data_IF_912062368678
#
_entry.id   IF_912062368678
#
_cell.length_a   1.000
_cell.length_b   1.000
_cell.length_c   1.000
_cell.angle_alpha   90.00
_cell.angle_beta   90.00
_cell.angle_gamma   90.00
#
_symmetry.space_group_name_H-M   'P 1'
#
loop_
_entity.id
_entity.type
_entity.pdbx_description
1 polymer ?
#
# COMPACT_ATOMS: atom_id res chain seq x y z
N UNK A 1 -10.46 0.09 18.14
CA UNK A 1 -11.32 0.29 16.63
C UNK A 1 -12.51 -0.13 17.20
N UNK A 2 -13.40 0.12 17.04
CA UNK A 2 -14.89 0.03 17.57
C UNK A 2 -15.51 -0.31 16.30
N UNK A 3 -16.75 -1.28 16.40
CA UNK A 3 -17.38 -1.68 15.48
C UNK A 3 -18.33 -0.59 14.52
N UNK A 4 -19.53 -0.29 13.53
CA UNK A 4 -20.50 0.38 13.96
C UNK A 4 -21.30 0.29 14.61
N UNK A 5 -21.44 -0.89 15.65
CA UNK A 5 -22.15 -1.16 16.68
C UNK A 5 -21.82 -0.65 18.23
N UNK A 6 -20.73 -0.29 18.34
CA UNK A 6 -19.73 0.29 19.29
C UNK A 6 -18.59 -0.92 20.17
N UNK A 7 -19.20 -1.73 19.90
CA UNK A 7 -18.10 -2.69 20.50
C UNK A 7 -16.58 -3.19 19.72
N UNK A 8 -15.88 -3.36 21.03
CA UNK A 8 -14.22 -3.47 20.49
C UNK A 8 -14.25 -4.65 19.36
N UNK A 9 -13.53 -4.17 18.02
CA UNK A 9 -13.07 -5.07 17.26
C UNK A 9 -12.28 -6.08 17.51
N UNK A 10 -11.82 -7.32 17.80
CA UNK A 10 -10.80 -8.04 18.26
C UNK A 10 -9.48 -8.34 16.65
N UNK A 11 -8.62 -8.83 16.95
CA UNK A 11 -7.76 -8.68 16.23
C UNK A 11 -8.28 -10.56 15.32
N UNK A 12 -9.15 -11.20 15.94
CA UNK A 12 -9.60 -12.23 14.67
C UNK A 12 -9.84 -11.18 14.04
N UNK A 13 -11.37 -10.91 14.59
CA UNK A 13 -11.99 -9.93 13.45
C UNK A 13 -11.42 -9.34 12.33
N UNK A 14 -10.44 -8.28 12.61
CA UNK A 14 -9.88 -7.32 11.92
C UNK A 14 -8.40 -8.02 11.21
N UNK A 15 -8.45 -9.08 11.62
CA UNK A 15 -6.78 -10.25 10.77
C UNK A 15 -5.68 -9.09 10.86
N UNK A 16 -5.98 -8.79 12.14
CA UNK A 16 -5.02 -7.79 12.81
C UNK A 16 -4.54 -6.35 11.86
N UNK A 17 -5.61 -5.87 11.48
CA UNK A 17 -5.89 -4.97 10.58
C UNK A 17 -5.54 -3.43 12.06
N UNK A 18 -4.50 -3.00 12.09
CA UNK A 18 -3.93 -2.25 13.26
C UNK A 18 -3.81 -0.43 12.64
N UNK A 19 -4.57 -0.36 11.58
CA UNK A 19 -4.32 1.07 10.74
C UNK A 19 -5.31 1.91 11.81
N UNK A 20 -4.54 3.69 11.93
CA UNK A 20 -5.57 4.58 12.60
C UNK A 20 -5.93 5.52 11.78
N UNK A 21 -7.05 5.82 11.48
CA UNK A 21 -7.65 7.30 10.61
C UNK A 21 -6.55 8.12 11.05
N UNK A 22 -5.82 8.73 9.90
CA UNK A 22 -5.83 10.35 10.01
C UNK A 22 -4.00 9.80 10.17
N UNK A 23 -3.57 9.00 10.78
CA UNK A 23 -2.18 9.29 10.85
C UNK A 23 -0.79 9.04 10.02
N UNK A 24 0.55 9.95 10.66
CA UNK A 24 0.96 10.02 9.73
C UNK A 24 2.23 9.28 9.99
N UNK A 25 3.61 9.63 9.17
CA UNK A 25 4.72 8.31 8.96
C UNK A 25 5.10 8.86 10.56
N UNK A 26 5.12 9.77 11.29
CA UNK A 26 5.34 10.09 12.64
C UNK A 26 5.37 9.29 14.01
N UNK A 27 3.53 8.74 13.26
CA UNK A 27 3.28 7.67 14.34
C UNK A 27 3.14 6.34 13.59
N UNK A 28 4.23 6.10 12.92
CA UNK A 28 4.43 4.47 12.41
C UNK A 28 5.45 3.93 12.93
N UNK A 29 6.29 4.39 14.08
CA UNK A 29 7.03 3.72 15.05
C UNK A 29 6.09 3.09 16.07
N UNK A 30 5.29 3.75 16.76
CA UNK A 30 4.34 3.45 17.40
C UNK A 30 3.12 2.52 17.33
N UNK A 31 2.60 2.10 16.00
CA UNK A 31 2.25 1.90 14.74
C UNK A 31 2.63 0.01 15.28
N UNK A 32 4.17 0.13 15.03
CA UNK A 32 4.45 -0.87 14.73
C UNK A 32 5.06 -1.12 15.78
N UNK A 33 5.14 -0.32 17.08
CA UNK A 33 5.52 -1.32 18.25
C UNK A 33 4.09 -2.75 18.65
N UNK A 34 3.32 -1.66 18.74
CA UNK A 34 2.04 -2.15 18.76
C UNK A 34 1.46 -3.42 18.42
N UNK A 35 2.51 -3.57 17.35
CA UNK A 35 2.01 -4.66 15.92
C UNK A 35 3.03 -5.76 16.49
N UNK A 36 4.16 -5.37 16.78
CA UNK A 36 5.12 -7.01 17.50
C UNK A 36 4.11 -7.29 18.22
N UNK A 37 4.07 -6.19 19.41
CA UNK A 37 3.50 -6.90 20.66
C UNK A 37 2.07 -7.76 20.98
N UNK A 38 1.36 -6.98 19.44
CA UNK A 38 0.32 -7.86 19.12
C UNK A 38 0.61 -9.17 18.45
N UNK A 39 1.74 -9.32 17.77
CA UNK A 39 2.35 -10.55 17.35
C UNK A 39 2.42 -11.86 18.67
N UNK A 40 3.38 -11.18 19.14
CA UNK A 40 3.86 -11.56 20.72
C UNK A 40 2.82 -12.29 21.30
N UNK A 41 1.67 -11.24 21.69
CA UNK A 41 0.93 -12.43 22.72
C UNK A 41 -0.19 -12.56 22.32
N UNK A 42 -0.44 -12.79 20.79
CA UNK A 42 -1.57 -13.61 20.23
C UNK A 42 -1.52 -15.03 20.09
N UNK A 43 -2.48 -15.79 21.03
CA UNK A 43 -2.66 -16.90 20.99
C UNK A 43 -2.31 -17.98 19.83
N UNK A 44 -3.11 -17.07 18.56
CA UNK A 44 -2.90 -18.40 17.69
C UNK A 44 -2.05 -18.25 16.75
N UNK A 45 -0.75 -17.36 17.14
CA UNK A 45 -0.09 -16.95 16.18
C UNK A 45 1.76 -17.39 16.38
N UNK A 46 1.95 -18.42 15.96
CA UNK A 46 3.84 -18.77 16.93
C UNK A 46 4.15 -17.76 16.14
N UNK A 47 4.59 -16.99 17.35
CA UNK A 47 5.59 -15.43 17.08
C UNK A 47 7.16 -16.19 16.04
N UNK A 48 7.59 -16.94 16.56
CA UNK A 48 8.76 -17.26 16.15
C UNK A 48 8.94 -18.46 14.51
N UNK A 49 8.03 -18.94 14.53
CA UNK A 49 7.72 -20.29 13.46
C UNK A 49 7.06 -19.65 12.43
N UNK A 50 5.95 -18.65 12.50
CA UNK A 50 5.03 -18.28 11.49
C UNK A 50 5.44 -17.40 10.20
N UNK A 51 5.44 -17.31 9.14
CA UNK A 51 5.72 -16.73 8.23
C UNK A 51 4.27 -15.11 8.32
N UNK A 52 5.20 -13.93 8.69
CA UNK A 52 4.04 -13.03 8.61
C UNK A 52 4.02 -11.93 7.60
N UNK A 53 2.95 -12.09 7.18
CA UNK A 53 2.74 -10.93 5.35
C UNK A 53 2.27 -9.94 6.26
N UNK A 54 3.26 -8.18 6.14
CA UNK A 54 2.13 -7.32 6.58
C UNK A 54 2.41 -6.28 5.42
N UNK A 55 1.24 -5.41 5.07
CA UNK A 55 1.16 -4.63 4.06
C UNK A 55 0.81 -2.91 4.51
N UNK A 56 1.72 -2.31 4.11
CA UNK A 56 1.88 -0.30 4.73
C UNK A 56 1.68 0.36 3.62
N UNK A 57 0.95 1.21 3.72
CA UNK A 57 0.37 2.06 2.78
C UNK A 57 0.12 3.62 3.41
N UNK A 58 1.26 4.15 4.33
CA UNK A 58 1.34 5.16 4.84
C UNK A 58 2.41 6.75 3.90
N UNK A 59 2.01 7.57 4.44
CA UNK A 59 2.43 9.25 3.69
C UNK A 59 1.42 9.84 2.54
N UNK A 60 0.34 9.41 2.86
CA UNK A 60 -0.74 10.51 2.38
C UNK A 60 -0.97 11.28 3.42
N UNK A 61 -1.46 11.28 4.30
CA UNK A 61 -1.99 12.23 5.47
C UNK A 61 -0.66 13.11 5.33
N UNK A 62 0.92 13.08 5.46
CA UNK A 62 2.28 13.93 5.46
C UNK A 62 1.96 14.61 4.43
N UNK A 63 1.66 14.31 2.86
CA UNK A 63 1.04 15.17 1.77
C UNK A 63 -0.10 16.00 1.89
N UNK A 64 -1.30 15.55 3.10
CA UNK A 64 -2.38 16.20 3.58
C UNK A 64 -2.01 17.44 4.58
N UNK A 65 -0.75 17.52 5.09
CA UNK A 65 -0.84 18.30 6.09
C UNK A 65 0.72 18.67 5.69
N UNK A 66 1.12 19.11 5.06
CA UNK A 66 2.45 19.59 4.38
C UNK A 66 2.52 20.76 4.80
N UNK A 67 1.49 21.75 4.41
CA UNK A 67 1.53 22.97 4.43
C UNK A 67 0.64 23.87 5.60
N UNK A 68 0.89 22.38 6.70
CA UNK A 68 0.54 22.84 8.12
C UNK A 68 1.76 22.87 8.61
N UNK A 69 3.10 22.61 8.47
CA UNK A 69 4.00 22.37 8.70
C UNK A 69 4.83 21.62 8.08
N UNK A 70 5.72 22.34 6.89
CA UNK A 70 6.62 21.91 6.15
C UNK A 70 7.78 20.98 6.79
N UNK A 71 8.23 21.71 7.54
CA UNK A 71 9.21 20.30 8.56
C UNK A 71 8.87 19.72 9.13
N UNK A 72 7.98 19.57 9.89
CA UNK A 72 7.59 18.21 10.49
C UNK A 72 7.60 17.26 8.91
N UNK A 73 5.84 17.70 8.37
CA UNK A 73 5.86 16.66 7.09
C UNK A 73 6.47 16.75 5.85
N UNK A 74 8.07 16.65 6.04
CA UNK A 74 8.98 17.11 4.86
C UNK A 74 9.95 15.60 4.70
N UNK A 75 9.61 15.49 3.12
CA UNK A 75 10.16 14.13 2.21
C UNK A 75 10.94 13.77 3.20
N UNK A 76 11.98 14.17 4.25
CA UNK A 76 12.85 13.69 5.30
C UNK A 76 12.76 13.42 6.15
N UNK A 77 11.92 13.22 6.90
CA UNK A 77 10.81 12.96 7.90
C UNK A 77 10.35 11.98 7.87
N UNK A 78 9.46 11.68 6.53
CA UNK A 78 8.86 10.97 6.05
C UNK A 78 9.98 9.62 5.67
N UNK A 79 10.90 9.49 5.13
CA UNK A 79 12.18 8.87 5.02
C UNK A 79 12.48 8.38 6.55
N UNK A 80 13.03 9.31 7.56
CA UNK A 80 13.21 8.67 8.25
C UNK A 80 12.21 8.01 9.77
N UNK A 81 11.40 8.54 9.39
CA UNK A 81 10.31 7.41 9.87
C UNK A 81 10.06 6.27 9.92
N UNK A 82 9.78 6.36 8.25
CA UNK A 82 9.73 5.19 7.75
C UNK A 82 10.96 3.79 7.50
N UNK A 83 12.28 4.31 8.13
CA UNK A 83 13.49 3.76 8.38
C UNK A 83 13.16 3.43 9.45
N UNK A 84 13.01 3.93 10.43
CA UNK A 84 12.73 3.57 11.48
C UNK A 84 11.81 2.22 12.05
N UNK A 85 10.60 2.28 11.72
CA UNK A 85 10.29 1.26 11.98
C UNK A 85 10.37 0.12 11.09
N UNK A 86 10.84 0.35 9.89
CA UNK A 86 11.08 -1.03 8.85
C UNK A 86 12.36 -1.54 9.63
N UNK A 87 13.67 -0.71 10.21
CA UNK A 87 14.72 -1.22 10.68
C UNK A 87 14.09 -2.25 11.91
N UNK A 88 13.07 -1.70 13.13
CA UNK A 88 12.40 -2.10 14.07
C UNK A 88 11.78 -3.38 13.82
N UNK A 89 10.90 -3.45 12.62
CA UNK A 89 10.31 -4.75 11.91
C UNK A 89 11.19 -5.78 11.68
N UNK A 90 12.21 -5.11 11.01
CA UNK A 90 13.47 -5.95 10.52
C UNK A 90 14.25 -6.50 11.90
N UNK A 91 14.62 -6.17 12.52
CA UNK A 91 15.18 -6.36 14.17
C UNK A 91 14.80 -7.25 15.06
N UNK A 92 13.34 -7.73 14.84
CA UNK A 92 12.46 -7.64 16.27
C UNK A 92 11.47 -8.82 15.88
N UNK A 93 11.05 -8.81 14.51
CA UNK A 93 10.37 -9.48 13.77
C UNK A 93 10.73 -10.99 12.93
N UNK A 94 10.98 -12.19 13.44
CA UNK A 94 11.60 -13.42 12.67
C UNK A 94 10.41 -13.31 11.90
N UNK A 95 10.52 -13.97 10.26
CA UNK A 95 10.07 -14.50 9.45
C UNK A 95 8.80 -13.69 8.85
N UNK A 96 9.32 -12.84 8.12
CA UNK A 96 8.12 -11.58 7.83
C UNK A 96 8.64 -11.05 6.28
N UNK A 97 7.86 -11.07 5.82
CA UNK A 97 7.51 -10.01 4.27
C UNK A 97 6.92 -8.63 4.41
N UNK A 98 7.38 -7.64 4.23
CA UNK A 98 6.52 -6.16 4.42
C UNK A 98 6.08 -5.82 2.99
N UNK A 99 4.83 -5.81 2.73
CA UNK A 99 4.57 -5.29 1.26
C UNK A 99 4.77 -3.74 1.87
N UNK A 100 5.32 -2.42 1.29
CA UNK A 100 4.90 -1.28 1.20
C UNK A 100 4.71 -0.79 -0.20
N UNK A 101 2.96 -0.15 -0.04
CA UNK A 101 2.60 0.19 -1.29
C UNK A 101 3.35 1.41 -1.33
N UNK A 102 3.30 1.90 -2.85
CA UNK A 102 3.39 3.07 -3.34
C UNK A 102 2.53 3.95 -3.18
N UNK A 103 2.81 5.24 -2.66
CA UNK A 103 2.28 6.36 -2.09
C UNK A 103 1.32 6.66 -4.16
N UNK A 104 0.23 6.60 -4.29
CA UNK A 104 -0.66 7.74 -5.25
C UNK A 104 0.27 8.67 -5.50
N UNK A 105 -0.18 9.46 -7.00
CA UNK A 105 0.06 10.44 -7.25
C UNK A 105 -1.41 11.10 -6.77
N UNK A 106 -1.74 12.45 -5.79
CA UNK A 106 -3.11 13.02 -4.99
C UNK A 106 -3.52 13.74 -5.89
N UNK A 107 -2.90 14.31 -6.42
CA UNK A 107 -3.65 15.72 -7.14
C UNK A 107 -5.05 15.26 -8.31
N UNK A 108 -5.22 14.04 -8.88
CA UNK A 108 -6.25 13.76 -9.34
C UNK A 108 -7.36 13.25 -8.76
N UNK A 109 -7.28 13.37 -7.43
CA UNK A 109 -8.52 13.17 -6.21
C UNK A 109 -9.29 14.44 -6.44
N UNK A 110 -8.67 15.34 -6.58
CA UNK A 110 -9.62 16.86 -6.96
C UNK A 110 -10.59 16.70 -7.53
N UNK A 111 -10.32 15.81 -8.58
CA UNK A 111 -11.78 15.45 -10.11
C UNK A 111 -12.58 14.44 -9.03
N UNK A 112 -12.48 14.05 -7.54
CA UNK A 112 -13.47 13.49 -6.96
C UNK A 112 -15.02 14.33 -6.32
N UNK A 113 -15.80 14.31 -7.08
CA UNK A 113 -17.00 15.19 -6.03
C UNK A 113 -17.99 14.44 -5.88
N UNK A 114 -18.53 14.98 -4.95
CA UNK A 114 -20.22 14.50 -4.25
C UNK A 114 -20.81 15.27 -4.02
N UNK A 115 -21.61 15.29 -4.17
CA UNK A 115 -23.23 16.18 -3.84
C UNK A 115 -23.89 16.38 -2.09
N UNK A 116 -22.43 16.08 -0.96
CA UNK A 116 -22.66 15.54 0.32
C UNK A 116 -21.82 16.13 1.22
N UNK A 117 -21.75 16.41 2.39
CA UNK A 117 -21.76 16.55 3.58
C UNK A 117 -19.64 16.27 3.47
N UNK A 118 -19.56 15.13 3.84
CA UNK A 118 -18.37 14.33 3.73
C UNK A 118 -17.27 14.97 2.69
N UNK A 119 -17.37 15.00 1.58
CA UNK A 119 -17.08 15.61 0.45
C UNK A 119 -16.48 17.23 0.53
N UNK A 120 -17.41 17.91 1.26
CA UNK A 120 -17.67 19.25 1.72
C UNK A 120 -16.19 19.08 2.64
N UNK A 121 -16.34 18.73 3.77
CA UNK A 121 -15.54 18.70 4.59
C UNK A 121 -14.12 18.05 4.13
N UNK A 122 -13.99 17.53 3.41
CA UNK A 122 -12.68 16.98 2.66
C UNK A 122 -11.28 18.15 2.19
N UNK A 123 -11.74 19.29 2.42
CA UNK A 123 -11.18 20.21 2.56
C UNK A 123 -10.50 20.74 4.07
N UNK A 124 -11.19 20.12 4.93
CA UNK A 124 -10.55 20.27 6.50
C UNK A 124 -9.93 18.86 6.61
N UNK A 125 -9.33 17.83 6.04
CA UNK A 125 -9.00 16.69 5.87
C UNK A 125 -7.31 16.42 5.28
N UNK A 126 -7.43 16.61 3.93
CA UNK A 126 -6.66 16.97 3.03
C UNK A 126 -6.84 18.31 2.90
N UNK A 127 -6.12 19.61 3.25
CA UNK A 127 -6.15 21.26 3.25
C UNK A 127 -5.34 21.24 2.07
N UNK A 128 -4.25 21.13 2.00
CA UNK A 128 -3.13 21.29 1.30
C UNK A 128 -3.51 21.10 -0.25
N UNK A 129 -3.62 19.59 -0.28
CA UNK A 129 -4.70 19.18 -1.54
C UNK A 129 -5.42 19.82 -2.56
N UNK A 130 -6.83 20.02 -1.58
CA UNK A 130 -8.32 20.86 -1.84
C UNK A 130 -8.33 22.17 -2.09
N UNK A 131 -7.41 23.05 -1.17
CA UNK A 131 -8.24 24.02 -0.98
C UNK A 131 -7.33 25.23 -2.18
N UNK A 132 -5.77 25.05 -2.58
CA UNK A 132 -5.24 25.44 -3.65
C UNK A 132 -5.72 25.53 -5.16
N UNK A 133 -5.91 26.96 -5.65
CA UNK A 133 -6.39 26.71 -6.63
C UNK A 133 -5.51 25.37 -8.29
N UNK A 134 -6.21 25.67 -9.47
CA UNK A 134 -5.76 24.73 -10.18
C UNK A 134 -4.47 25.08 -10.59
N UNK A 135 -3.60 26.64 -10.66
CA UNK A 135 -2.59 26.86 -11.19
C UNK A 135 -1.98 27.26 -10.41
N UNK A 136 -2.40 27.16 -9.09
CA UNK A 136 -1.07 28.29 -7.84
C UNK A 136 0.13 27.16 -7.49
N UNK A 137 0.84 28.06 -7.10
CA UNK A 137 2.29 28.07 -6.80
C UNK A 137 2.03 26.84 -5.71
N UNK A 138 1.16 26.91 -4.62
CA UNK A 138 1.19 25.49 -3.61
C UNK A 138 0.85 24.38 -4.03
N UNK A 139 -0.19 24.17 -5.25
CA UNK A 139 -0.68 22.99 -5.63
C UNK A 139 0.65 22.48 -6.56
N UNK A 140 1.26 23.15 -7.07
CA UNK A 140 2.47 23.16 -7.70
C UNK A 140 4.01 22.26 -6.67
N UNK A 141 3.81 23.09 -5.83
CA UNK A 141 4.64 22.85 -4.43
C UNK A 141 4.55 21.24 -4.11
N UNK A 142 2.97 21.13 -3.67
CA UNK A 142 2.71 19.58 -3.05
C UNK A 142 2.53 18.58 -4.55
N UNK A 143 2.52 19.02 -5.84
CA UNK A 143 2.80 17.65 -6.77
C UNK A 143 4.44 17.64 -6.83
N UNK A 144 5.05 18.30 -6.80
CA UNK A 144 6.35 17.66 -6.91
C UNK A 144 6.45 17.30 -5.28
N UNK A 145 6.60 17.88 -4.51
CA UNK A 145 7.01 17.02 -3.07
C UNK A 145 6.15 15.56 -3.13
N UNK A 146 4.78 14.97 -3.54
CA UNK A 146 4.12 14.27 -3.56
C UNK A 146 5.27 13.14 -4.39
N UNK A 147 5.70 13.60 -5.78
CA UNK A 147 6.46 12.76 -6.35
C UNK A 147 7.40 12.92 -6.11
N UNK A 148 8.36 13.89 -5.11
CA UNK A 148 9.62 13.20 -4.23
C UNK A 148 9.52 11.96 -2.90
N UNK A 149 8.56 12.11 -2.64
CA UNK A 149 7.87 11.26 -1.20
C UNK A 149 8.27 9.68 -2.42
N UNK A 150 7.37 9.39 -3.49
CA UNK A 150 7.50 8.45 -4.48
C UNK A 150 8.92 8.06 -4.70
N UNK A 151 9.42 9.17 -4.65
CA UNK A 151 10.99 8.67 -5.50
C UNK A 151 12.19 8.40 -4.25
N UNK A 152 11.69 8.57 -3.01
CA UNK A 152 13.05 8.66 -1.89
C UNK A 152 12.44 7.49 -1.50
N UNK A 153 11.01 7.29 -1.57
CA UNK A 153 10.33 5.65 -0.95
C UNK A 153 11.02 4.93 -2.02
N UNK A 154 11.21 4.78 -3.49
CA UNK A 154 11.84 4.10 -3.92
C UNK A 154 13.26 3.88 -4.01
N UNK A 155 13.77 4.93 -3.34
CA UNK A 155 15.26 4.73 -3.10
C UNK A 155 15.66 3.66 -2.21
N UNK A 156 14.80 4.46 -0.73
CA UNK A 156 15.21 3.70 0.08
C UNK A 156 14.65 2.04 -0.04
N UNK A 157 13.95 1.42 -0.78
CA UNK A 157 13.03 0.47 -0.45
C UNK A 157 13.79 -0.68 -1.78
N UNK A 158 14.27 0.13 -2.67
CA UNK A 158 15.20 -0.90 -3.95
C UNK A 158 16.82 -0.97 -2.94
N UNK A 159 17.40 -0.42 -2.00
CA UNK A 159 18.21 -0.70 -1.71
C UNK A 159 18.77 -2.13 -0.67
N UNK A 160 19.64 -2.77 -1.13
CA UNK A 160 19.71 -4.32 -0.27
C UNK A 160 19.44 -3.95 1.55
N UNK A 161 19.27 -2.71 2.25
CA UNK A 161 19.03 -2.79 3.45
C UNK A 161 17.68 -3.64 4.28
N UNK A 162 16.71 -3.89 3.78
CA UNK A 162 15.76 -4.49 4.31
C UNK A 162 15.69 -5.69 3.86
N UNK A 163 16.95 -6.45 3.68
CA UNK A 163 16.34 -7.96 2.75
C UNK A 163 17.35 -8.68 3.74
N UNK A 164 17.31 -10.07 4.33
CA UNK A 164 17.57 -11.17 5.07
C UNK A 164 17.53 -12.06 4.78
N UNK A 165 17.87 -13.19 5.36
CA UNK A 165 17.25 -15.25 5.16
C UNK A 165 15.56 -14.84 5.68
N UNK A 166 15.45 -14.27 6.68
CA UNK A 166 14.04 -14.25 7.01
C UNK A 166 13.51 -13.13 6.98
N UNK A 167 13.65 -12.07 6.39
CA UNK A 167 13.28 -11.12 6.27
C UNK A 167 12.88 -10.46 4.81
N UNK A 168 11.98 -9.46 4.43
CA UNK A 168 12.12 -8.39 3.55
C UNK A 168 11.25 -7.44 3.08
N UNK A 169 11.72 -6.96 2.95
CA UNK A 169 10.90 -5.06 2.59
C UNK A 169 10.50 -5.18 0.64
N UNK A 170 9.29 -5.63 0.18
CA UNK A 170 8.90 -5.19 -1.07
C UNK A 170 8.43 -3.90 -1.42
N UNK A 171 8.58 -3.41 -2.33
CA UNK A 171 7.98 -1.90 -2.81
C UNK A 171 7.08 -2.57 -3.69
N UNK A 172 5.44 -2.24 -3.77
CA UNK A 172 4.33 -2.33 -4.76
C UNK A 172 4.07 -1.66 -5.31
N UNK A 173 4.66 -1.16 -6.72
CA UNK A 173 4.18 0.48 -7.08
C UNK A 173 2.92 0.57 -7.72
N UNK A 174 1.58 -0.86 -7.97
CA UNK A 174 0.76 -0.55 -8.63
C UNK A 174 -0.05 0.71 -8.58
N UNK A 175 -0.04 1.47 -7.46
CA UNK A 175 -0.60 2.85 -7.71
C UNK A 175 0.16 4.08 -7.97
N UNK A 176 1.43 3.87 -8.15
CA UNK A 176 1.97 5.02 -8.56
C UNK A 176 1.95 5.86 -9.02
N UNK A 177 1.32 5.50 -10.65
CA UNK A 177 0.87 6.11 -11.68
C UNK A 177 -1.28 5.77 -11.36
N UNK A 178 -1.72 5.34 -10.58
CA UNK A 178 -3.55 5.21 -10.60
C UNK A 178 -3.97 6.72 -10.84
N UNK A 179 -5.11 6.36 -11.74
CA UNK A 179 -5.94 7.63 -11.77
C UNK A 179 -7.16 7.29 -11.30
N UNK A 180 -8.46 8.26 -11.36
CA UNK A 180 -9.14 8.06 -10.18
C UNK A 180 -10.35 7.16 -11.60
N UNK A 181 -10.75 5.83 -11.03
CA UNK A 181 -11.67 5.38 -12.46
C UNK A 181 -12.72 6.53 -12.91
N UNK A 182 -12.81 6.23 -14.26
CA UNK A 182 -13.79 6.79 -15.11
C UNK A 182 -14.98 5.61 -15.91
N UNK A 183 -16.48 6.40 -15.63
CA UNK A 183 -17.79 5.51 -16.50
C UNK A 183 -16.92 6.17 -18.30
N UNK A 184 -17.80 5.21 -18.74
CA UNK A 184 -17.68 5.19 -20.31
C UNK A 184 -18.24 6.71 -20.86
N UNK A 185 -18.54 7.59 -20.26
CA UNK A 185 -19.17 8.88 -20.52
C UNK A 185 -17.94 10.18 -19.79
N UNK A 186 -16.68 9.36 -19.24
CA UNK A 186 -15.43 10.13 -19.06
C UNK A 186 -15.52 10.64 -17.96
N UNK A 187 -16.61 10.74 -16.84
CA UNK A 187 -16.60 11.28 -15.71
C UNK A 187 -16.38 9.87 -14.45
N UNK A 188 -15.62 10.88 -13.84
CA UNK A 188 -15.24 9.93 -12.56
C UNK A 188 -16.63 8.62 -12.01
N UNK A 189 -16.15 7.66 -11.97
CA UNK A 189 -16.92 6.62 -11.23
C UNK A 189 -16.76 6.46 -9.71
N UNK A 190 -17.64 7.81 -9.16
CA UNK A 190 -17.78 7.92 -7.61
C UNK A 190 -18.13 6.69 -6.84
N UNK A 191 -18.62 5.53 -7.18
CA UNK A 191 -19.52 4.56 -6.76
C UNK A 191 -17.91 3.79 -6.23
N UNK A 192 -16.51 4.19 -6.22
CA UNK A 192 -15.23 3.93 -6.02
C UNK A 192 -15.09 4.38 -4.27
N UNK A 193 -15.21 5.63 -4.18
CA UNK A 193 -15.21 6.16 -3.17
C UNK A 193 -16.20 6.67 -2.23
N UNK A 194 -16.09 6.72 -0.58
CA UNK A 194 -17.09 7.20 0.36
C UNK A 194 -17.54 8.42 -0.05
N UNK A 195 -18.36 9.30 1.15
CA UNK A 195 -19.18 10.06 0.86
C UNK A 195 -18.14 10.91 1.28
N UNK A 196 -17.43 10.81 1.45
CA UNK A 196 -15.90 12.17 1.96
C UNK A 196 -15.00 12.20 0.44
N UNK A 197 -15.08 11.83 -0.30
CA UNK A 197 -15.03 11.67 -1.71
C UNK A 197 -13.31 11.50 -1.79
N UNK A 198 -12.38 10.98 -0.82
CA UNK A 198 -11.44 10.64 -0.49
C UNK A 198 -10.84 9.35 -0.54
N UNK A 199 -11.39 9.01 0.26
CA UNK A 199 -10.99 7.18 1.16
C UNK A 199 -12.16 6.37 0.23
N UNK A 200 -11.60 4.80 -0.10
CA UNK A 200 -12.35 3.97 -1.51
C UNK A 200 -13.36 3.28 -0.56
N UNK A 201 -14.58 2.89 -1.30
CA UNK A 201 -15.36 2.05 -0.63
C UNK A 201 -14.92 0.32 -1.06
N UNK A 202 -15.96 -0.43 -0.51
CA UNK A 202 -15.68 -1.65 -0.61
C UNK A 202 -15.05 -2.22 -1.92
N UNK A 203 -15.85 -1.78 -3.08
CA UNK A 203 -15.47 -1.93 -4.63
C UNK A 203 -14.06 -1.38 -4.46
N UNK A 204 -13.58 -0.17 -4.31
CA UNK A 204 -12.10 0.14 -4.26
C UNK A 204 -11.02 -0.69 -3.61
N UNK A 205 -11.89 -0.99 -2.33
CA UNK A 205 -10.48 -2.40 -1.70
C UNK A 205 -10.52 -3.03 -2.24
N UNK A 206 -11.67 -3.97 -2.76
CA UNK A 206 -11.63 -5.07 -3.85
C UNK A 206 -10.41 -5.13 -4.60
N UNK A 207 -10.37 -3.97 -5.60
CA UNK A 207 -9.42 -3.87 -6.39
C UNK A 207 -8.28 -3.82 -6.01
N UNK A 208 -8.20 -2.51 -5.30
CA UNK A 208 -6.74 -2.53 -4.56
C UNK A 208 -6.08 -4.13 -3.94
N UNK A 209 -6.79 -4.62 -3.56
CA UNK A 209 -6.29 -5.92 -2.97
C UNK A 209 -5.97 -6.54 -4.16
N UNK A 210 -6.70 -7.18 -5.44
CA UNK A 210 -6.27 -7.34 -6.68
C UNK A 210 -5.21 -7.23 -7.23
N UNK A 211 -4.96 -5.75 -7.13
CA UNK A 211 -3.61 -5.27 -7.58
C UNK A 211 -1.98 -5.76 -7.24
N UNK A 212 -2.59 -5.59 -5.07
CA UNK A 212 -1.80 -6.05 -4.32
C UNK A 212 -1.13 -6.81 -4.91
N UNK A 213 -2.23 -8.11 -4.75
CA UNK A 213 -1.93 -9.56 -5.17
C UNK A 213 -1.09 -9.83 -6.45
N UNK A 214 -1.48 -9.28 -7.20
CA UNK A 214 -0.54 -9.63 -8.74
C UNK A 214 0.78 -9.12 -8.10
N UNK A 215 1.20 -7.87 -7.87
CA UNK A 215 2.40 -7.26 -7.43
C UNK A 215 2.88 -8.37 -7.35
N UNK A 216 2.48 -8.75 -5.64
CA UNK A 216 3.40 -9.92 -5.06
C UNK A 216 4.05 -11.05 -5.74
N UNK A 217 3.25 -11.25 -6.51
CA UNK A 217 3.27 -12.61 -7.71
C UNK A 217 3.90 -12.15 -9.18
N UNK A 218 5.00 -10.70 -9.36
CA UNK A 218 5.18 -10.27 -10.00
C UNK A 218 6.52 -9.97 -10.11
N UNK A 219 7.84 -10.37 -10.85
CA UNK A 219 9.43 -10.27 -10.35
C UNK A 219 9.36 -8.77 -10.68
N UNK A 220 10.53 -8.34 -9.53
CA UNK A 220 11.11 -6.99 -9.67
C UNK A 220 11.26 -6.31 -11.05
N UNK A 221 10.77 -4.66 -11.34
CA UNK A 221 11.05 -4.48 -13.15
C UNK A 221 10.19 -5.47 -13.41
N UNK A 222 9.35 -6.09 -13.44
CA UNK A 222 7.89 -6.21 -14.30
C UNK A 222 6.51 -6.15 -13.38
N UNK A 223 6.43 -5.83 -12.32
CA UNK A 223 5.69 -5.19 -11.37
C UNK A 223 4.47 -4.34 -12.28
N UNK A 224 3.07 -4.63 -12.42
CA UNK A 224 2.15 -4.09 -13.15
C UNK A 224 2.28 -2.76 -12.10
N UNK A 225 1.87 -1.59 -13.22
CA UNK A 225 1.50 -0.45 -12.44
C UNK A 225 0.05 -0.18 -13.03
N UNK A 226 -0.72 0.57 -11.85
CA UNK A 226 -2.32 0.68 -12.62
C UNK A 226 -2.22 1.68 -13.46
N UNK A 227 -3.15 1.45 -14.33
CA UNK A 227 -3.13 3.25 -15.05
C UNK A 227 -4.75 3.54 -14.28
N UNK A 228 -5.54 3.31 -14.34
CA UNK A 228 -6.94 2.98 -13.26
C UNK A 228 -7.62 2.01 -13.16
N UNK A 229 -8.70 1.90 -12.06
CA UNK A 229 -9.79 0.95 -11.44
C UNK A 229 -10.92 1.37 -12.50
N UNK A 230 -11.00 1.58 -13.98
CA UNK A 230 -11.99 1.51 -14.98
C UNK A 230 -12.84 0.65 -15.24
N UNK A 231 -11.46 -0.55 -15.61
CA UNK A 231 -11.43 -1.89 -16.15
C UNK A 231 -11.35 -2.92 -14.63
N UNK A 232 -12.09 -4.13 -14.42
CA UNK A 232 -11.78 -4.84 -13.31
C UNK A 232 -10.30 -5.40 -13.15
N UNK A 233 -9.60 -5.72 -12.32
CA UNK A 233 -8.52 -5.81 -12.01
C UNK A 233 -8.73 -7.48 -12.61
N UNK A 234 -7.87 -8.20 -13.46
CA UNK A 234 -7.69 -9.49 -13.58
C UNK A 234 -6.36 -10.22 -12.56
N UNK A 235 -6.90 -11.10 -11.63
CA UNK A 235 -5.99 -12.09 -10.60
C UNK A 235 -5.29 -12.67 -11.32
N UNK A 236 -3.99 -13.23 -11.09
CA UNK A 236 -3.00 -13.84 -11.71
C UNK A 236 -3.27 -14.95 -10.71
N UNK A 237 -2.97 -16.23 -11.30
CA UNK A 237 -2.53 -17.52 -10.70
C UNK A 237 -1.26 -17.33 -10.58
N UNK A 238 -0.43 -17.98 -9.47
CA UNK A 238 1.06 -18.22 -9.53
C UNK A 238 1.32 -19.37 -9.88
N UNK A 239 2.18 -19.86 -11.17
CA UNK A 239 2.50 -20.64 -11.71
C UNK A 239 3.55 -21.79 -10.95
N UNK A 240 3.58 -22.75 -11.10
CA UNK A 240 3.68 -24.34 -10.90
C UNK A 240 5.44 -23.96 -10.52
N UNK A 241 5.98 -23.45 -11.22
CA UNK A 241 7.91 -22.77 -11.37
C UNK A 241 8.15 -21.88 -10.28
N UNK A 242 6.90 -21.05 -10.45
CA UNK A 242 7.56 -19.84 -8.90
C UNK A 242 6.09 -19.73 -8.27
N UNK A 243 5.63 -20.40 -7.22
CA UNK A 243 4.54 -20.50 -6.29
C UNK A 243 4.48 -19.27 -5.24
N UNK A 244 5.60 -18.78 -5.13
CA UNK A 244 5.95 -17.92 -4.17
C UNK A 244 6.12 -16.28 -4.60
N UNK A 245 5.97 -15.36 -3.31
CA UNK A 245 5.85 -13.86 -3.32
C UNK A 245 7.76 -13.68 -3.74
N UNK A 246 8.14 -12.57 -4.77
CA UNK A 246 8.95 -12.21 -4.99
C UNK A 246 9.42 -11.35 -3.93
N UNK A 247 10.53 -11.13 -3.16
CA UNK A 247 11.14 -10.76 -2.53
C UNK A 247 12.36 -10.07 -2.24
N UNK A 248 13.51 -10.10 -3.12
CA UNK A 248 14.72 -9.09 -3.65
C UNK A 248 14.30 -7.93 -4.70
N UNK A 249 14.65 -7.07 -4.62
CA UNK A 249 15.18 -6.16 -5.16
C UNK A 249 16.18 -6.10 -6.23
N UNK A 250 15.71 -6.68 -7.12
CA UNK A 250 16.74 -6.62 -8.38
C UNK A 250 17.87 -7.98 -8.70
N UNK A 251 17.75 -8.57 -9.56
CA UNK A 251 18.90 -10.15 -9.01
C UNK A 251 20.11 -9.74 -9.38
N UNK A 252 21.23 -9.82 -8.11
CA UNK A 252 22.45 -10.64 -8.41
C UNK A 252 22.30 -11.63 -9.15
N UNK A 253 22.71 -11.89 -11.08
CA UNK A 253 22.73 -12.86 -11.35
C UNK A 253 21.53 -12.70 -12.54
N UNK A 254 21.92 -12.21 -13.64
CA UNK A 254 21.79 -12.23 -15.12
C UNK A 254 21.93 -13.78 -15.19
N UNK A 255 20.66 -14.55 -15.63
CA UNK A 255 20.67 -15.09 -17.16
C UNK A 255 19.22 -14.93 -17.75
N UNK A 256 19.48 -14.66 -18.71
CA UNK A 256 18.47 -14.03 -20.10
C UNK A 256 17.27 -15.50 -19.94
N UNK A 257 15.73 -14.61 -19.48
CA UNK A 257 15.00 -15.96 -19.61
C UNK A 257 14.69 -15.91 -21.39
N UNK A 258 14.98 -17.65 -21.72
CA UNK A 258 14.88 -17.69 -23.24
C UNK A 258 13.50 -16.86 -23.61
N UNK A 259 13.44 -15.88 -24.55
CA UNK A 259 12.08 -15.25 -25.45
C UNK A 259 11.17 -16.96 -25.48
N UNK A 260 10.05 -16.78 -25.18
CA UNK A 260 9.19 -17.82 -25.22
C UNK A 260 8.39 -17.37 -27.02
N UNK A 261 8.46 -17.87 -27.58
CA UNK A 261 8.09 -17.95 -28.78
C UNK A 261 6.87 -17.79 -28.60
N UNK A 262 5.93 -17.30 -29.13
CA UNK A 262 4.55 -16.77 -28.98
C UNK A 262 3.56 -18.44 -29.70
N UNK A 263 3.47 -19.13 -28.79
CA UNK A 263 2.64 -20.35 -29.16
C UNK A 263 1.28 -20.94 -27.87
N UNK A 264 0.07 -20.05 -28.78
CA UNK A 264 -1.10 -20.26 -27.69
C UNK A 264 -0.90 -21.56 -26.26
N UNK A 265 -0.46 -21.31 -25.31
CA UNK A 265 -0.41 -22.28 -23.98
C UNK A 265 -1.38 -22.37 -23.71
N UNK A 266 -2.17 -23.53 -23.40
CA UNK A 266 -3.19 -23.76 -22.78
C UNK A 266 -3.22 -22.73 -21.59
N UNK A 267 -4.31 -22.37 -20.63
CA UNK A 267 -4.64 -21.43 -19.60
C UNK A 267 -3.78 -22.58 -18.29
N UNK A 268 -3.50 -21.39 -17.74
CA UNK A 268 -2.57 -21.52 -16.24
C UNK A 268 -3.12 -22.46 -15.62
N UNK A 269 -2.58 -23.71 -15.12
CA UNK A 269 -3.48 -24.50 -14.39
C UNK A 269 -2.55 -24.11 -12.92
N UNK A 270 -3.58 -23.09 -11.61
CA UNK A 270 -2.84 -22.87 -10.52
C UNK A 270 -2.05 -23.95 -9.95
N UNK A 271 -1.02 -23.70 -8.78
CA UNK A 271 -0.11 -24.54 -8.55
C UNK A 271 -0.92 -24.38 -7.19
N UNK A 272 -1.11 -25.81 -6.67
CA UNK A 272 -1.68 -26.84 -5.57
C UNK A 272 -0.81 -25.73 -4.34
N UNK A 273 -1.67 -25.56 -3.15
CA UNK A 273 -1.11 -24.65 -2.55
C UNK A 273 0.04 -25.83 -1.62
N UNK A 274 1.38 -25.60 -1.52
CA UNK A 274 2.37 -26.13 -0.42
C UNK A 274 1.66 -26.09 0.93
N UNK A 275 1.53 -26.99 1.77
CA UNK A 275 0.88 -26.97 3.19
C UNK A 275 2.03 -26.08 3.93
N UNK A 276 2.84 -25.06 3.86
CA UNK A 276 3.35 -23.92 4.50
C UNK A 276 2.39 -23.10 5.12
N UNK A 277 2.25 -23.34 6.07
CA UNK A 277 1.64 -22.45 6.81
C UNK A 277 1.23 -21.14 7.44
N UNK A 278 1.13 -20.07 5.87
CA UNK A 278 1.77 -18.77 5.45
C UNK A 278 0.20 -17.91 5.90
N UNK A 279 0.47 -17.48 7.62
CA UNK A 279 -0.84 -16.66 8.39
C UNK A 279 -0.56 -15.13 7.66
N UNK A 280 -1.39 -15.03 6.70
CA UNK A 280 -2.03 -13.86 5.58
C UNK A 280 -3.00 -12.79 6.89
N UNK A 281 -2.65 -12.87 8.06
CA UNK A 281 -2.75 -11.32 8.27
C UNK A 281 -3.30 -10.14 6.96
N UNK A 282 -4.36 -9.97 6.34
CA UNK A 282 -4.77 -8.62 5.74
C UNK A 282 -4.04 -7.71 6.41
N UNK A 283 -2.89 -7.38 6.72
CA UNK A 283 -2.08 -6.35 7.62
C UNK A 283 -2.55 -5.12 6.24
N UNK A 284 -3.30 -4.30 6.08
CA UNK A 284 -3.19 -2.78 6.05
C UNK A 284 -2.53 -1.83 6.98
N UNK A 285 -1.52 -1.26 6.81
CA UNK A 285 -1.02 0.08 7.62
C UNK A 285 -1.29 1.08 6.59
N UNK A 286 -2.88 0.89 6.65
CA UNK A 286 -3.26 2.62 6.33
C UNK A 286 -4.98 1.98 5.94
N UNK A 287 -5.86 2.58 6.95
CA UNK A 287 -7.25 2.77 6.93
C UNK A 287 -7.15 3.84 5.66
N UNK A 288 -7.25 3.86 4.14
CA UNK A 288 -8.14 5.45 3.92
C UNK A 288 -9.79 4.68 3.55
N UNK A 289 -10.20 5.35 5.21
CA UNK A 289 -11.13 5.41 5.73
C UNK A 289 -12.05 6.65 5.70
#
# INVERSE_FOLDING_TARGET
MRTLHGYPTTVNETGFNLAVTGHNTLNFSEQTRNLIDTFKSYPGLNFTEDWKLVTVLIGMNDICDHCKNTTLFSVDNFIHYMTGALDMLMNEVPRMIVNVVQIMQMEPLREVQKPTLGCQLQKSFCSCLVRPAADSPELKELVELNLEFQRRLEQLLYSDRFFKEDFAVVLQPYLKRAQPPRLPNGKVDASFFTPDCFHFTIKGHEELAKGLWNNMFQPEGEKFMLETFSDPIKLICPSKEHPYIYTRPRAAGTTPRPRSTTTLAPTPTCATPLQSRLFLPLLALAYLL
#
